data_IF_263297161185
#
_entry.id   IF_263297161185
#
_cell.length_a   1.000
_cell.length_b   1.000
_cell.length_c   1.000
_cell.angle_alpha   90.00
_cell.angle_beta   90.00
_cell.angle_gamma   90.00
#
_symmetry.space_group_name_H-M   'P 1'
#
loop_
_entity.id
_entity.type
_entity.pdbx_description
1 polymer ?
#
# COMPACT_ATOMS: atom_id res chain seq x y z
N UNK A 1 -11.44 21.82 -12.48
CA UNK A 1 -12.09 21.36 -13.89
C UNK A 1 -11.04 21.74 -15.00
N UNK A 2 -10.32 22.78 -15.75
CA UNK A 2 -9.59 22.84 -15.95
C UNK A 2 -8.12 21.90 -16.82
N UNK A 3 -7.95 21.51 -15.82
CA UNK A 3 -6.59 20.65 -15.87
C UNK A 3 -7.51 19.27 -16.11
N UNK A 4 -8.45 18.90 -15.45
CA UNK A 4 -9.22 17.46 -16.22
C UNK A 4 -10.03 17.93 -17.68
N UNK A 5 -9.87 18.93 -18.35
CA UNK A 5 -10.67 19.37 -19.37
C UNK A 5 -8.90 18.99 -20.29
N UNK A 6 -7.70 19.41 -19.67
CA UNK A 6 -6.81 19.26 -20.71
C UNK A 6 -5.77 17.53 -20.41
N UNK A 7 -5.93 17.01 -19.76
CA UNK A 7 -5.99 15.63 -19.74
C UNK A 7 -7.09 14.80 -21.20
N UNK A 8 -8.22 15.05 -20.76
CA UNK A 8 -8.68 14.74 -21.49
C UNK A 8 -8.36 14.52 -23.04
N UNK A 9 -7.73 16.14 -23.14
CA UNK A 9 -7.27 16.47 -24.68
C UNK A 9 -6.19 15.79 -25.09
N UNK A 10 -5.31 14.99 -23.83
CA UNK A 10 -3.85 14.14 -23.81
C UNK A 10 -3.02 15.77 -23.49
N UNK A 11 -3.31 16.68 -23.59
CA UNK A 11 -2.07 17.69 -23.42
C UNK A 11 -1.55 17.57 -21.72
N UNK A 12 -0.96 16.90 -21.85
CA UNK A 12 -0.50 16.61 -20.06
C UNK A 12 0.41 17.62 -19.51
N UNK A 13 0.97 18.47 -20.38
CA UNK A 13 1.75 19.49 -19.92
C UNK A 13 0.95 20.83 -19.58
N UNK A 14 0.12 21.27 -20.35
CA UNK A 14 -1.66 21.75 -19.46
C UNK A 14 -1.96 21.44 -18.30
N UNK A 15 -2.28 20.26 -18.04
CA UNK A 15 -2.75 19.69 -16.68
C UNK A 15 -1.99 19.69 -15.97
N UNK A 16 -0.56 19.46 -15.84
CA UNK A 16 0.69 19.75 -14.72
C UNK A 16 0.88 20.92 -14.67
N UNK A 17 0.45 21.51 -15.60
CA UNK A 17 0.95 23.39 -15.07
C UNK A 17 -0.43 23.68 -14.34
N UNK A 18 -1.66 23.53 -14.43
CA UNK A 18 -2.85 23.49 -13.76
C UNK A 18 -2.71 23.26 -12.55
N UNK A 19 -2.57 21.65 -12.39
CA UNK A 19 -2.32 21.33 -11.47
C UNK A 19 -1.42 21.96 -10.20
N UNK A 20 0.02 21.91 -10.89
CA UNK A 20 1.12 22.76 -9.71
C UNK A 20 0.73 24.26 -9.70
N UNK A 21 -0.33 24.92 -9.96
CA UNK A 21 -0.29 26.64 -9.70
C UNK A 21 -1.41 26.17 -8.59
N UNK A 22 -2.53 25.21 -8.66
CA UNK A 22 -3.28 24.67 -7.30
C UNK A 22 -2.59 24.19 -5.87
N UNK A 23 -1.63 23.47 -6.32
CA UNK A 23 -0.31 22.66 -5.34
C UNK A 23 0.66 23.76 -4.34
N UNK A 24 1.05 24.54 -5.21
CA UNK A 24 1.34 25.99 -4.97
C UNK A 24 0.95 27.37 -4.24
N UNK A 25 -0.45 27.11 -4.10
CA UNK A 25 -1.41 28.38 -4.03
C UNK A 25 -0.98 28.43 -2.46
N UNK A 26 -0.58 29.41 -1.60
CA UNK A 26 -0.78 28.92 -0.37
C UNK A 26 -2.05 29.30 0.16
N UNK A 27 -2.74 29.84 -0.72
CA UNK A 27 -4.43 30.30 -0.04
C UNK A 27 -5.39 29.30 -0.62
N UNK A 28 -5.24 28.04 -1.39
CA UNK A 28 -5.81 27.35 -1.37
C UNK A 28 -6.12 26.32 -0.09
N UNK A 29 -6.55 25.74 0.19
CA UNK A 29 -7.07 24.42 1.07
C UNK A 29 -6.09 23.34 1.23
N UNK A 30 -5.21 23.04 2.02
CA UNK A 30 -4.70 21.84 2.27
C UNK A 30 -4.61 20.92 1.30
N UNK A 31 -6.61 20.20 1.27
CA UNK A 31 -6.82 18.89 0.92
C UNK A 31 -6.49 19.50 -0.62
N UNK A 32 -7.16 20.63 -1.04
CA UNK A 32 -6.77 20.70 -2.55
C UNK A 32 -5.63 20.86 -3.00
N UNK A 33 -4.66 21.33 -2.31
CA UNK A 33 -2.83 21.55 -2.55
C UNK A 33 -2.61 19.90 -2.53
N UNK A 34 -3.08 18.87 -1.41
CA UNK A 34 -2.50 17.81 -1.67
C UNK A 34 -3.25 17.17 -2.65
N UNK A 35 -4.80 17.11 -3.33
CA UNK A 35 -5.25 16.45 -4.46
C UNK A 35 -4.52 16.71 -5.89
N UNK A 36 -3.76 17.92 -5.57
CA UNK A 36 -3.55 18.65 -7.09
C UNK A 36 -2.25 17.88 -7.02
N UNK A 37 -1.19 18.12 -6.29
CA UNK A 37 0.01 17.06 -5.86
C UNK A 37 0.00 15.28 -7.14
N UNK A 38 -1.13 15.20 -5.96
CA UNK A 38 -1.23 13.77 -6.46
C UNK A 38 -1.55 13.82 -7.68
N UNK A 39 -2.68 14.47 -8.11
CA UNK A 39 -3.20 14.78 -9.62
C UNK A 39 -2.09 14.80 -10.42
N UNK A 40 -1.27 16.23 -10.21
CA UNK A 40 0.04 16.21 -11.11
C UNK A 40 1.23 15.11 -11.25
N UNK A 41 1.21 14.00 -10.43
CA UNK A 41 2.10 13.30 -10.41
C UNK A 41 1.60 11.93 -11.03
N UNK A 42 0.15 11.40 -10.71
CA UNK A 42 -0.56 10.94 -11.84
C UNK A 42 -0.49 11.16 -12.99
N UNK A 43 -0.61 12.51 -13.74
CA UNK A 43 -0.33 12.53 -15.17
C UNK A 43 0.78 12.23 -15.52
N UNK A 44 2.10 12.71 -14.36
CA UNK A 44 3.43 12.70 -15.46
C UNK A 44 4.10 11.24 -15.03
N UNK A 45 3.35 10.42 -14.39
CA UNK A 45 3.79 8.92 -13.65
C UNK A 45 5.22 8.58 -14.53
N UNK A 46 4.74 7.96 -16.20
CA UNK A 46 5.52 7.55 -16.82
C UNK A 46 6.43 8.46 -16.99
N UNK A 47 6.74 9.46 -16.89
CA UNK A 47 8.11 10.23 -17.30
C UNK A 47 8.60 10.83 -15.92
N UNK A 48 8.14 10.76 -14.39
CA UNK A 48 9.10 11.15 -13.63
C UNK A 48 9.93 9.54 -13.64
N UNK A 49 10.96 10.34 -12.87
CA UNK A 49 11.97 8.88 -11.67
C UNK A 49 11.30 8.65 -10.31
N UNK A 50 10.96 7.38 -10.33
CA UNK A 50 10.87 6.80 -8.89
C UNK A 50 11.22 7.69 -7.67
N UNK A 51 12.55 8.27 -7.65
CA UNK A 51 12.60 8.87 -6.47
C UNK A 51 11.90 10.03 -6.23
N UNK A 52 11.48 11.44 -7.89
CA UNK A 52 10.66 11.87 -7.21
C UNK A 52 9.52 11.53 -7.25
N UNK A 53 8.42 10.66 -7.08
CA UNK A 53 7.45 10.51 -6.82
C UNK A 53 7.30 10.33 -5.80
N UNK A 54 8.12 9.11 -5.04
CA UNK A 54 8.54 9.18 -3.39
C UNK A 54 8.73 10.43 -2.59
N UNK A 55 9.13 11.83 -3.19
CA UNK A 55 9.96 12.45 -2.34
C UNK A 55 8.84 13.46 -2.54
N UNK A 56 7.54 13.91 -3.53
CA UNK A 56 6.60 14.26 -3.85
C UNK A 56 5.20 13.57 -3.15
N UNK A 57 5.19 12.83 -3.12
CA UNK A 57 3.75 11.80 -2.44
C UNK A 57 4.52 11.09 -0.70
N UNK A 58 4.85 11.71 -0.51
CA UNK A 58 5.77 10.46 0.51
C UNK A 58 5.09 10.62 1.94
N UNK A 59 4.92 11.96 1.76
CA UNK A 59 4.68 12.44 3.30
C UNK A 59 2.42 11.74 3.53
N UNK A 60 1.75 12.20 2.02
CA UNK A 60 0.75 11.34 1.82
C UNK A 60 0.53 9.86 2.04
N UNK A 61 1.76 9.42 1.62
CA UNK A 61 1.35 7.78 1.34
C UNK A 61 1.66 7.03 2.72
N UNK A 62 1.01 7.62 3.77
CA UNK A 62 0.94 7.14 5.24
C UNK A 62 -0.47 6.67 6.05
N UNK A 63 -0.77 5.37 6.39
CA UNK A 63 -2.08 5.12 7.19
C UNK A 63 -2.33 6.36 8.12
N UNK A 64 -3.96 6.75 7.78
CA UNK A 64 -4.40 7.42 8.76
C UNK A 64 -4.58 8.81 7.63
N UNK A 65 -3.64 8.87 6.73
CA UNK A 65 -3.94 10.57 5.66
C UNK A 65 -5.01 10.19 4.71
N UNK A 66 -5.85 11.15 4.67
CA UNK A 66 -7.09 11.06 3.56
C UNK A 66 -7.05 10.42 1.87
N UNK A 67 -6.02 11.00 1.63
CA UNK A 67 -5.42 10.56 0.81
C UNK A 67 -4.16 9.14 0.83
N UNK A 68 -4.09 8.29 1.42
CA UNK A 68 -3.26 7.51 1.83
C UNK A 68 -3.35 6.36 0.57
N UNK A 69 -4.96 5.84 -0.13
CA UNK A 69 -4.76 5.08 -1.09
C UNK A 69 -4.53 5.60 -2.31
N UNK A 70 -4.63 6.80 -2.25
CA UNK A 70 -4.13 7.34 -4.10
C UNK A 70 -2.72 7.87 -4.17
N UNK A 71 -2.09 8.18 -2.77
CA UNK A 71 -0.90 8.66 -2.49
C UNK A 71 0.19 7.29 -2.66
N UNK A 72 -0.22 7.00 -2.05
CA UNK A 72 0.09 5.14 -1.42
C UNK A 72 0.69 4.21 -2.80
N UNK A 73 -0.51 3.91 -3.11
CA UNK A 73 -0.35 3.29 -4.57
C UNK A 73 0.67 3.69 -5.70
N UNK A 74 0.64 5.10 -6.03
CA UNK A 74 2.05 5.55 -6.51
C UNK A 74 2.95 5.72 -6.16
N UNK A 75 3.36 5.93 -4.93
CA UNK A 75 4.73 5.61 -4.25
C UNK A 75 4.91 4.25 -3.98
N UNK A 76 4.16 3.17 -3.85
CA UNK A 76 4.34 1.71 -3.58
C UNK A 76 4.89 1.61 -5.01
N UNK A 77 4.24 1.57 -6.35
CA UNK A 77 4.82 1.78 -7.80
C UNK A 77 6.06 2.02 -7.97
N UNK A 78 6.28 3.57 -7.11
CA UNK A 78 7.57 3.71 -7.35
C UNK A 78 8.70 3.36 -6.76
N UNK A 79 8.08 2.46 -5.36
CA UNK A 79 9.38 1.83 -4.91
C UNK A 79 9.78 0.74 -5.70
N UNK A 80 8.41 0.02 -6.04
CA UNK A 80 8.77 -1.21 -6.50
C UNK A 80 9.60 -0.94 -8.10
N UNK A 81 9.47 -0.03 -8.86
CA UNK A 81 10.35 0.41 -10.15
C UNK A 81 11.85 0.70 -9.55
N UNK A 82 11.67 1.34 -8.37
CA UNK A 82 13.03 1.65 -7.59
C UNK A 82 13.80 0.30 -7.61
N UNK A 83 13.27 -1.01 -7.43
CA UNK A 83 13.99 -2.18 -7.13
C UNK A 83 13.69 -2.24 -5.36
N UNK A 84 13.21 -1.22 -4.54
CA UNK A 84 12.56 -1.37 -3.09
C UNK A 84 11.49 -2.64 -3.16
N UNK A 85 11.48 -3.85 -3.07
CA UNK A 85 10.56 -4.58 -3.15
C UNK A 85 9.92 -4.33 -1.57
N UNK A 86 11.10 -4.70 -0.72
CA UNK A 86 9.82 -4.50 0.66
C UNK A 86 9.38 -3.30 1.03
N UNK A 87 9.41 -1.65 0.71
CA UNK A 87 8.71 -0.96 0.73
C UNK A 87 7.60 -0.94 0.34
N UNK A 88 7.84 -0.93 -1.25
CA UNK A 88 6.62 -1.42 -2.29
C UNK A 88 5.12 -2.35 -1.15
N UNK A 89 6.23 -3.50 -0.91
CA UNK A 89 5.20 -4.40 -0.63
C UNK A 89 4.77 -4.43 0.66
N UNK A 90 5.12 -3.86 1.89
CA UNK A 90 5.10 -2.93 2.66
C UNK A 90 3.62 -2.02 2.88
N UNK A 91 3.79 -1.32 1.89
CA UNK A 91 2.69 -0.17 1.66
C UNK A 91 1.52 -0.97 0.89
N UNK A 92 1.70 -1.90 -0.20
CA UNK A 92 1.09 -2.70 -0.49
C UNK A 92 -0.13 -3.31 0.45
N UNK A 93 0.51 -3.62 1.14
CA UNK A 93 -0.06 -4.57 2.43
C UNK A 93 -1.19 -3.94 3.31
N UNK A 94 -0.41 -2.40 3.70
CA UNK A 94 -1.17 -1.46 4.15
C UNK A 94 -2.10 -1.38 3.58
N UNK A 95 -2.44 -0.71 2.28
CA UNK A 95 -3.41 -0.15 1.78
C UNK A 95 -4.67 -1.21 1.39
N UNK A 96 -3.99 -2.70 1.29
CA UNK A 96 -4.99 -3.75 1.56
C UNK A 96 -5.91 -4.16 2.78
N UNK A 97 -4.95 -3.53 4.25
CA UNK A 97 -5.58 -4.23 5.31
C UNK A 97 -6.82 -2.67 5.52
N UNK A 98 -6.54 -1.49 4.65
CA UNK A 98 -7.25 -0.34 5.34
C UNK A 98 -8.90 -0.84 4.77
N UNK A 99 -9.79 -0.75 5.54
CA UNK A 99 -11.27 -1.06 5.61
C UNK A 99 -11.91 0.10 4.77
N UNK A 100 -11.19 1.91 5.18
CA UNK A 100 -11.91 2.90 4.90
C UNK A 100 -11.82 3.04 3.33
N UNK A 101 -10.71 2.32 2.78
CA UNK A 101 -10.68 2.46 1.16
C UNK A 101 -11.37 1.45 0.34
N UNK A 102 -11.81 2.10 -0.97
CA UNK A 102 -12.28 1.06 -1.82
C UNK A 102 -11.98 -0.51 -2.14
N UNK A 103 -12.77 -1.29 -1.92
CA UNK A 103 -12.21 -2.82 -2.59
C UNK A 103 -11.79 -3.01 -3.29
N UNK A 104 -11.78 -2.23 -4.18
CA UNK A 104 -11.11 -2.60 -5.70
C UNK A 104 -10.23 -1.66 -5.89
N UNK A 105 -9.42 -1.19 -4.90
CA UNK A 105 -7.98 -0.47 -4.46
C UNK A 105 -7.60 -1.55 -3.45
N UNK A 106 -8.11 -2.29 -2.55
CA UNK A 106 -7.86 -3.16 -1.76
C UNK A 106 -7.44 -4.29 -2.28
N UNK A 107 -7.99 -4.78 -3.34
CA UNK A 107 -7.85 -5.70 -3.70
C UNK A 107 -7.07 -6.08 -4.56
N UNK A 108 -6.69 -4.61 -5.37
CA UNK A 108 -5.67 -4.88 -6.18
C UNK A 108 -4.56 -4.62 -5.51
N UNK A 109 -4.29 -3.65 -4.60
CA UNK A 109 -3.06 -3.62 -3.16
C UNK A 109 -2.57 -5.42 -2.73
N UNK A 110 -3.83 -5.96 -2.28
CA UNK A 110 -4.05 -7.60 -2.18
C UNK A 110 -2.53 -8.11 -3.05
N UNK A 111 -3.50 -8.05 -4.44
CA UNK A 111 -2.26 -9.13 -5.48
C UNK A 111 -1.10 -8.51 -5.73
N UNK A 112 -0.90 -7.28 -5.22
CA UNK A 112 0.49 -6.58 -5.52
C UNK A 112 1.07 -7.44 -4.67
N UNK A 113 0.68 -6.97 -3.47
CA UNK A 113 1.49 -7.30 -1.73
C UNK A 113 1.96 -9.07 -1.54
N UNK A 114 1.10 -9.93 -2.29
CA UNK A 114 0.82 -11.03 -2.59
C UNK A 114 2.03 -11.48 -3.34
N UNK A 115 2.32 -10.96 -4.47
CA UNK A 115 3.30 -11.13 -5.59
C UNK A 115 4.66 -10.71 -5.02
N UNK A 116 4.68 -10.05 -4.25
CA UNK A 116 5.93 -9.57 -3.19
C UNK A 116 6.02 -10.34 -2.06
N UNK A 117 5.41 -11.57 -1.75
CA UNK A 117 5.49 -12.16 -0.82
C UNK A 117 5.36 -11.45 0.82
N UNK A 118 4.55 -10.39 0.89
CA UNK A 118 4.17 -10.04 2.08
C UNK A 118 2.81 -10.42 2.24
N UNK A 119 1.82 -10.83 2.15
CA UNK A 119 0.75 -11.23 2.76
C UNK A 119 1.00 -12.56 2.89
N UNK A 120 1.64 -13.78 2.56
CA UNK A 120 1.67 -15.10 2.99
C UNK A 120 1.74 -15.62 4.01
N UNK A 121 2.70 -14.52 4.57
CA UNK A 121 3.63 -14.29 5.85
C UNK A 121 2.58 -13.98 7.06
N UNK A 122 1.72 -13.05 6.45
CA UNK A 122 1.39 -12.75 8.21
C UNK A 122 -0.45 -12.98 7.94
N UNK A 123 -0.57 -13.47 7.04
CA UNK A 123 -2.13 -14.51 7.15
C UNK A 123 -1.62 -15.54 7.84
N UNK A 124 -0.40 -16.34 7.55
CA UNK A 124 -0.22 -17.83 8.05
C UNK A 124 0.42 -17.49 9.30
N UNK A 125 0.71 -16.61 9.77
CA UNK A 125 0.76 -15.85 11.49
C UNK A 125 -0.05 -15.69 12.05
N UNK A 126 -1.19 -15.39 11.76
CA UNK A 126 -2.43 -14.42 11.70
C UNK A 126 -3.47 -16.08 12.14
N UNK A 127 -3.35 -17.06 11.17
CA UNK A 127 -4.24 -18.37 10.90
C UNK A 127 -3.65 -19.28 12.43
N UNK A 128 -2.29 -19.04 12.50
CA UNK A 128 -1.74 -19.86 13.39
C UNK A 128 -2.01 -19.01 14.62
N UNK A 129 -2.05 -17.80 14.99
CA UNK A 129 -2.49 -17.11 16.43
C UNK A 129 -4.21 -17.41 16.16
N UNK A 130 -4.80 -17.44 15.37
CA UNK A 130 -6.29 -17.25 15.30
C UNK A 130 -6.97 -18.80 15.75
N UNK A 131 -6.54 -19.83 15.11
CA UNK A 131 -6.44 -21.44 15.63
C UNK A 131 -5.95 -22.04 16.90
N UNK A 132 -5.95 -20.96 17.47
CA UNK A 132 -5.38 -21.44 18.97
C UNK A 132 -5.12 -22.67 18.69
N UNK A 133 -3.91 -22.70 17.96
CA UNK A 133 -2.82 -24.13 18.09
C UNK A 133 -1.66 -23.97 19.22
N UNK A 134 -2.40 -23.86 20.52
CA UNK A 134 -1.99 -23.90 21.44
C UNK A 134 -1.28 -25.92 21.37
N UNK A 135 -0.09 -25.59 20.93
CA UNK A 135 1.03 -27.01 20.90
C UNK A 135 0.11 -27.69 21.89
N UNK A 136 -0.96 -28.46 22.31
CA UNK A 136 -1.20 -29.20 22.97
C UNK A 136 0.03 -30.55 23.02
N UNK A 137 0.78 -30.21 24.02
CA UNK A 137 1.61 -31.25 24.42
C UNK A 137 0.68 -32.62 24.85
N UNK A 138 0.56 -33.29 23.81
CA UNK A 138 0.57 -34.29 24.33
C UNK A 138 1.53 -35.66 24.13
N UNK A 139 2.10 -35.43 25.55
CA UNK A 139 3.05 -36.92 25.32
C UNK A 139 2.73 -37.97 25.66
N UNK A 140 3.18 -38.64 25.01
CA UNK A 140 2.66 -40.09 25.00
C UNK A 140 3.02 -40.40 26.86
N UNK A 141 1.47 -41.11 27.08
CA UNK A 141 1.34 -41.67 28.52
C UNK A 141 2.29 -43.16 28.39
N UNK A 142 3.61 -42.74 29.01
CA UNK A 142 4.22 -44.07 29.62
C UNK A 142 3.42 -45.35 30.58
N UNK A 143 3.19 -46.41 29.71
CA UNK A 143 2.36 -47.70 30.25
C UNK A 143 3.23 -48.36 30.93
N UNK A 144 4.29 -48.14 32.07
CA UNK A 144 4.97 -49.21 32.80
C UNK A 144 3.75 -49.99 33.11
N UNK A 145 4.20 -51.42 31.96
CA UNK A 145 3.78 -52.64 32.61
C UNK A 145 4.57 -53.60 33.70
N UNK A 146 4.46 -53.15 34.74
CA UNK A 146 5.63 -54.02 35.88
C UNK A 146 4.45 -55.46 35.75
N UNK A 147 4.98 -56.70 34.73
CA UNK A 147 4.52 -58.01 35.35
C UNK A 147 5.42 -58.52 36.24
N UNK A 148 4.64 -58.90 37.59
CA UNK A 148 5.78 -59.62 38.46
C UNK A 148 6.05 -61.17 38.03
N UNK A 149 7.03 -61.31 38.30
CA UNK A 149 7.71 -63.56 38.83
C UNK A 149 6.24 -64.07 38.73
N UNK A 150 6.83 -65.07 38.21
CA UNK A 150 7.33 -66.33 39.61
C UNK A 150 7.53 -67.94 38.32
#
# INVERSE_FOLDING_TARGET
LQAGAALQAGDINTASGLYQQVANDADAPPALRDLARIRDVAARYDTMKPADVIAKLGDLAKPGNPYFGAAGELVAMAHLEAGNRAEAGRLFGAIAKDEELPETLRSRARQMAGLLGVDAIVDVKKLLEDEGVASGANGPADGTNAAAAQ
#
